data_IF_139745460861
#
_entry.id   IF_139745460861
#
_cell.length_a   1.000
_cell.length_b   1.000
_cell.length_c   1.000
_cell.angle_alpha   90.00
_cell.angle_beta   90.00
_cell.angle_gamma   90.00
#
_symmetry.space_group_name_H-M   'P 1'
#
loop_
_entity.id
_entity.type
_entity.pdbx_description
1 polymer ?
#
# COMPACT_ATOMS: atom_id res chain seq x y z
N UNK A 1 40.03 -2.25 -5.96
CA UNK A 1 39.17 -1.60 -5.06
C UNK A 1 38.47 -0.69 -5.91
N UNK A 2 38.97 -0.31 -6.39
CA UNK A 2 37.95 1.21 -7.46
C UNK A 2 36.57 0.65 -7.97
N UNK A 3 36.62 -1.29 -8.76
CA UNK A 3 35.48 -1.07 -8.88
C UNK A 3 34.65 -1.91 -8.15
N UNK A 4 34.97 -2.51 -7.02
CA UNK A 4 34.08 -2.95 -5.96
C UNK A 4 33.74 -1.70 -5.38
N UNK A 5 34.01 -0.69 -5.21
CA UNK A 5 33.83 0.66 -4.65
C UNK A 5 32.69 0.93 -5.77
N UNK A 6 32.51 0.94 -6.82
CA UNK A 6 31.65 1.23 -8.09
C UNK A 6 30.45 0.28 -8.18
N UNK A 7 30.74 -0.95 -7.79
CA UNK A 7 29.39 -1.81 -7.55
C UNK A 7 28.70 -1.85 -6.26
N UNK A 8 29.04 -1.37 -5.23
CA UNK A 8 28.68 -0.85 -3.95
C UNK A 8 27.74 0.01 -3.94
N UNK A 9 28.22 1.34 -4.46
CA UNK A 9 27.43 2.35 -4.74
C UNK A 9 27.13 2.40 -5.33
N UNK A 10 26.62 1.56 -7.00
CA UNK A 10 25.43 1.46 -7.44
C UNK A 10 24.61 0.12 -7.42
N UNK A 11 25.06 -0.89 -6.42
CA UNK A 11 24.13 -1.38 -5.30
C UNK A 11 23.33 -0.36 -4.45
N UNK A 12 23.96 0.32 -3.45
CA UNK A 12 23.34 1.35 -2.43
C UNK A 12 22.15 2.33 -3.14
N UNK A 13 22.61 2.86 -4.64
CA UNK A 13 21.93 3.34 -5.43
C UNK A 13 20.52 2.43 -5.89
N UNK A 14 20.60 1.44 -6.20
CA UNK A 14 19.07 0.83 -6.50
C UNK A 14 18.63 0.30 -5.38
N UNK A 15 19.25 0.11 -4.12
CA UNK A 15 18.17 0.27 -2.50
C UNK A 15 17.56 1.25 -2.50
N UNK A 16 18.25 2.34 -2.26
CA UNK A 16 17.49 3.55 -2.43
C UNK A 16 16.21 3.64 -3.04
N UNK A 17 16.41 3.68 -4.78
CA UNK A 17 15.52 3.48 -5.48
C UNK A 17 14.05 2.48 -5.08
N UNK A 18 14.59 1.59 -4.72
CA UNK A 18 13.31 0.12 -3.99
C UNK A 18 12.71 0.95 -2.94
N UNK A 19 13.78 1.73 -1.86
CA UNK A 19 13.04 2.55 -0.77
C UNK A 19 12.36 3.23 -1.41
N UNK A 20 12.54 4.41 -2.49
CA UNK A 20 11.69 4.95 -2.98
C UNK A 20 10.47 4.70 -3.62
N UNK A 21 10.49 3.41 -4.66
CA UNK A 21 9.35 3.29 -4.96
C UNK A 21 8.44 2.75 -4.45
N UNK A 22 8.84 1.50 -3.40
CA UNK A 22 8.26 0.71 -2.41
C UNK A 22 7.51 1.09 -1.29
N UNK A 23 8.16 2.57 -0.61
CA UNK A 23 7.76 2.63 0.38
C UNK A 23 6.66 3.98 0.11
N UNK A 24 6.89 4.42 -0.93
CA UNK A 24 6.02 5.41 -1.71
C UNK A 24 4.63 4.91 -1.55
N UNK A 25 4.58 3.62 -2.20
CA UNK A 25 3.23 2.65 -2.99
C UNK A 25 2.61 2.64 -1.33
N UNK A 26 2.88 2.56 0.03
CA UNK A 26 2.43 3.08 1.35
C UNK A 26 2.22 4.27 1.89
N UNK A 27 2.71 5.26 1.27
CA UNK A 27 2.65 6.79 1.56
C UNK A 27 2.11 7.85 0.78
N UNK A 28 1.49 7.49 0.23
CA UNK A 28 0.72 8.60 -0.82
C UNK A 28 0.64 10.00 -0.39
N UNK A 29 0.17 9.88 0.85
CA UNK A 29 0.11 11.66 1.53
C UNK A 29 1.33 12.27 1.69
N UNK A 30 2.23 12.80 0.70
CA UNK A 30 3.66 13.69 0.83
C UNK A 30 3.42 15.05 0.59
N UNK A 31 4.30 15.86 2.16
CA UNK A 31 4.10 17.24 2.22
C UNK A 31 4.42 18.05 0.96
N UNK A 32 5.74 17.99 0.48
CA UNK A 32 5.64 17.86 -0.74
C UNK A 32 7.08 17.44 -1.47
N UNK A 33 7.00 17.33 -2.77
CA UNK A 33 7.16 16.53 -4.49
C UNK A 33 8.83 16.80 -3.95
N UNK A 34 9.36 17.53 -3.73
CA UNK A 34 10.97 17.33 -3.56
C UNK A 34 11.23 17.20 -2.18
N UNK A 35 10.66 16.97 -1.01
CA UNK A 35 11.00 16.73 0.88
C UNK A 35 10.75 14.97 0.12
N UNK A 36 10.12 14.16 -0.45
CA UNK A 36 10.04 12.87 -0.98
C UNK A 36 11.67 12.52 -1.41
N UNK A 37 12.75 12.99 -1.79
CA UNK A 37 13.60 13.09 -1.74
C UNK A 37 14.51 12.25 -0.36
N UNK A 38 14.15 13.33 0.50
CA UNK A 38 15.14 13.19 1.92
C UNK A 38 15.23 11.71 2.46
N UNK A 39 13.94 10.85 2.55
CA UNK A 39 14.32 9.67 2.96
C UNK A 39 15.45 8.76 2.43
N UNK A 40 15.32 8.82 1.41
CA UNK A 40 16.39 8.13 0.42
C UNK A 40 17.31 8.39 0.14
N UNK A 41 17.84 9.81 0.23
CA UNK A 41 19.02 10.32 0.21
C UNK A 41 20.09 10.12 1.98
N UNK A 42 19.17 10.24 2.76
CA UNK A 42 19.40 9.47 3.99
C UNK A 42 19.70 8.55 4.04
N UNK A 43 18.86 7.11 3.70
CA UNK A 43 19.17 6.49 3.45
C UNK A 43 21.04 5.98 2.86
N UNK A 44 21.25 6.20 1.03
CA UNK A 44 21.97 5.87 0.89
C UNK A 44 23.00 6.81 1.93
N UNK A 45 23.40 8.15 2.29
CA UNK A 45 24.21 8.55 3.08
C UNK A 45 24.80 7.45 4.07
N UNK A 46 23.72 6.80 5.10
CA UNK A 46 23.84 6.31 5.94
C UNK A 46 24.09 4.94 5.92
N UNK A 47 24.52 4.04 4.76
CA UNK A 47 24.35 2.85 4.48
C UNK A 47 26.30 3.20 4.24
N UNK A 48 26.26 3.96 2.83
CA UNK A 48 27.45 4.14 2.58
C UNK A 48 28.44 5.05 4.01
N UNK A 49 28.32 5.75 4.68
CA UNK A 49 29.32 5.85 5.44
C UNK A 49 29.46 4.18 6.23
N UNK A 50 28.49 3.67 6.51
CA UNK A 50 28.64 2.09 7.44
C UNK A 50 29.46 1.72 6.56
N UNK A 51 29.24 1.10 5.37
CA UNK A 51 30.17 0.25 4.63
C UNK A 51 31.49 0.85 4.29
N UNK A 52 31.67 1.75 4.35
CA UNK A 52 33.16 2.09 4.02
C UNK A 52 33.90 3.09 5.73
N UNK A 53 33.24 3.26 6.54
CA UNK A 53 34.10 3.81 7.84
C UNK A 53 33.68 3.10 8.72
N UNK A 54 32.80 2.09 8.98
CA UNK A 54 32.13 1.53 10.39
C UNK A 54 32.26 -0.06 9.90
N UNK A 55 33.52 -0.46 11.13
CA UNK A 55 33.69 -2.03 11.00
C UNK A 55 32.83 -2.56 11.14
N UNK A 56 31.98 -2.42 12.64
CA UNK A 56 30.95 -3.42 13.09
C UNK A 56 29.88 -3.25 12.52
N UNK A 57 29.20 -4.31 11.83
CA UNK A 57 27.73 -4.51 11.10
C UNK A 57 26.68 -4.57 11.86
N UNK A 58 27.17 -5.12 13.81
CA UNK A 58 25.91 -5.57 14.54
C UNK A 58 24.42 -4.69 14.11
N UNK A 59 24.97 -3.30 14.51
CA UNK A 59 23.85 -2.38 14.71
C UNK A 59 23.58 -1.51 13.67
N UNK A 60 24.03 -1.72 12.41
CA UNK A 60 23.47 -1.15 11.02
C UNK A 60 22.37 -1.31 10.34
N UNK A 61 21.50 -2.40 10.51
CA UNK A 61 19.70 -2.85 10.35
C UNK A 61 19.16 -1.98 11.39
N UNK A 62 19.31 -1.84 12.61
CA UNK A 62 18.57 -1.15 13.41
C UNK A 62 18.57 0.14 13.61
N UNK A 63 19.85 0.71 12.86
CA UNK A 63 20.06 2.68 12.80
C UNK A 63 19.52 2.72 11.66
N UNK A 64 19.72 1.93 10.54
CA UNK A 64 18.87 2.71 9.32
C UNK A 64 17.22 2.58 9.48
N UNK A 65 16.80 1.41 10.04
CA UNK A 65 15.08 1.53 9.82
C UNK A 65 14.89 2.91 10.64
N UNK A 66 15.35 2.46 11.84
CA UNK A 66 15.19 3.67 12.91
C UNK A 66 15.04 5.26 12.01
N UNK A 67 16.13 5.57 11.63
CA UNK A 67 16.75 7.11 10.70
C UNK A 67 15.86 6.97 9.78
N UNK A 68 15.63 5.77 9.03
CA UNK A 68 14.58 5.82 7.75
C UNK A 68 12.73 6.02 8.00
N UNK A 69 12.14 5.61 8.94
CA UNK A 69 11.64 5.85 9.72
C UNK A 69 11.02 7.39 10.20
N UNK A 70 11.92 7.87 10.86
CA UNK A 70 11.56 9.41 11.22
C UNK A 70 11.94 10.33 10.16
N UNK A 71 12.69 9.97 9.04
CA UNK A 71 12.71 10.41 7.89
C UNK A 71 11.67 10.23 7.12
N UNK A 72 10.89 9.55 6.78
CA UNK A 72 9.43 9.80 6.58
C UNK A 72 8.28 10.24 7.45
N UNK A 73 8.18 9.97 8.88
CA UNK A 73 7.42 10.55 9.43
C UNK A 73 7.81 12.20 9.59
N UNK A 74 8.70 12.57 9.41
CA UNK A 74 8.59 14.23 8.69
C UNK A 74 8.09 14.92 7.45
N UNK A 75 8.76 14.05 6.76
CA UNK A 75 8.11 14.27 5.11
C UNK A 75 6.88 13.78 5.21
N UNK A 76 6.11 12.89 5.49
CA UNK A 76 4.91 12.58 5.77
C UNK A 76 3.45 12.74 6.39
N UNK A 77 2.87 12.88 6.04
CA UNK A 77 1.51 13.15 6.95
C UNK A 77 0.85 11.68 7.17
N UNK A 78 1.20 10.65 6.85
CA UNK A 78 0.82 9.06 6.70
C UNK A 78 0.84 8.78 8.15
N UNK A 79 -0.15 7.71 8.65
CA UNK A 79 0.01 6.58 9.99
C UNK A 79 1.51 6.17 9.62
N UNK A 80 1.87 5.96 11.21
CA UNK A 80 3.23 5.13 11.75
C UNK A 80 2.75 4.01 10.78
N UNK A 81 1.81 3.61 11.09
CA UNK A 81 1.33 2.30 10.58
C UNK A 81 2.07 1.66 9.08
N UNK A 82 1.36 2.50 7.91
CA UNK A 82 1.79 2.53 6.86
C UNK A 82 3.42 2.67 6.58
N UNK A 83 4.11 3.19 6.93
CA UNK A 83 5.32 4.32 6.99
C UNK A 83 6.73 2.56 7.38
N UNK A 84 6.09 1.95 8.40
CA UNK A 84 6.68 0.75 8.77
C UNK A 84 6.64 -0.14 7.77
N UNK A 85 5.06 -0.66 7.81
CA UNK A 85 4.96 -1.77 6.56
C UNK A 85 5.74 -1.50 5.26
N UNK A 86 5.65 -0.01 4.45
CA UNK A 86 6.28 0.23 3.68
C UNK A 86 8.40 -0.20 4.03
N UNK A 87 8.59 0.17 4.96
CA UNK A 87 9.84 0.22 5.40
C UNK A 87 10.11 -1.77 5.20
N UNK A 88 9.25 -2.31 6.07
CA UNK A 88 9.79 -3.52 5.99
C UNK A 88 9.25 -4.82 4.55
N UNK A 89 8.43 -3.88 3.90
CA UNK A 89 7.84 -4.44 3.06
C UNK A 89 9.41 -4.58 1.88
N UNK A 90 9.85 -3.19 1.93
CA UNK A 90 11.57 -2.96 1.13
C UNK A 90 12.35 -4.12 1.62
N UNK A 91 12.56 -3.84 3.11
CA UNK A 91 13.50 -4.55 3.34
C UNK A 91 13.68 -6.14 2.77
N UNK A 92 12.18 -6.78 3.23
CA UNK A 92 12.57 -8.16 3.06
C UNK A 92 11.90 -8.62 1.46
N UNK A 93 11.88 -7.64 0.65
CA UNK A 93 11.91 -7.57 -1.43
C UNK A 93 13.27 -7.67 -1.24
N UNK A 94 14.43 -6.71 -0.47
CA UNK A 94 15.66 -6.70 -0.61
C UNK A 94 16.47 -8.13 -0.45
N UNK A 95 16.13 -8.24 0.84
CA UNK A 95 16.26 -9.75 1.72
C UNK A 95 16.02 -10.55 0.37
N UNK A 96 15.02 -10.94 0.08
CA UNK A 96 14.41 -12.20 -1.01
C UNK A 96 15.24 -12.27 -1.97
N UNK A 97 15.24 -10.77 -2.31
CA UNK A 97 16.77 -10.74 -4.32
C UNK A 97 18.11 -10.97 -3.61
N UNK A 98 18.40 -10.80 -3.19
CA UNK A 98 19.91 -11.12 -2.34
C UNK A 98 20.08 -12.33 -2.23
N UNK A 99 19.57 -13.17 -1.32
CA UNK A 99 19.33 -14.66 -0.82
C UNK A 99 18.89 -15.31 -2.28
N UNK A 100 17.75 -14.95 -3.03
CA UNK A 100 17.75 -15.32 -4.46
C UNK A 100 19.06 -15.46 -4.87
N UNK A 101 19.64 -14.55 -5.21
CA UNK A 101 21.27 -14.45 -5.87
C UNK A 101 22.39 -15.11 -5.32
N UNK A 102 22.03 -15.09 -4.14
CA UNK A 102 23.54 -15.76 -3.39
C UNK A 102 23.44 -17.27 -3.53
N UNK A 103 22.18 -17.86 -3.66
CA UNK A 103 21.31 -19.10 -4.16
C UNK A 103 21.63 -19.58 -5.26
N UNK A 104 21.23 -18.98 -6.16
CA UNK A 104 21.90 -19.15 -7.31
C UNK A 104 23.48 -19.34 -7.76
N UNK A 105 23.84 -17.81 -7.16
CA UNK A 105 25.05 -18.14 -7.75
C UNK A 105 26.28 -19.20 -6.82
N UNK A 106 25.73 -19.71 -5.51
CA UNK A 106 26.31 -20.77 -5.17
C UNK A 106 26.14 -22.52 -5.75
N UNK A 107 25.35 -22.63 -6.53
CA UNK A 107 24.84 -23.15 -7.56
C UNK A 107 25.50 -23.39 -8.61
N UNK A 108 25.88 -22.25 -9.20
CA UNK A 108 26.62 -21.81 -10.62
C UNK A 108 28.06 -21.21 -10.65
N UNK A 109 28.69 -21.12 -9.40
CA UNK A 109 30.02 -20.52 -9.45
C UNK A 109 30.61 -21.76 -8.56
N UNK A 110 32.14 -21.88 -8.07
CA UNK A 110 32.83 -22.88 -7.82
C UNK A 110 33.00 -21.76 -6.50
N UNK A 111 33.66 -20.23 -6.47
CA UNK A 111 33.48 -19.39 -5.07
C UNK A 111 32.56 -18.06 -5.77
N UNK A 112 31.85 -17.80 -4.47
CA UNK A 112 31.42 -16.51 -4.73
C UNK A 112 32.02 -15.47 -4.35
N UNK A 113 32.92 -15.18 -3.10
CA UNK A 113 33.69 -14.46 -2.45
C UNK A 113 35.51 -14.45 -3.29
N UNK A 114 35.76 -13.03 -3.26
CA UNK A 114 37.26 -13.02 -4.23
C UNK A 114 37.63 -11.99 -2.33
N UNK A 115 38.77 -12.18 -1.93
CA UNK A 115 39.87 -11.51 -1.02
C UNK A 115 40.74 -10.21 -1.94
N UNK A 116 40.21 -9.09 -1.71
CA UNK A 116 41.01 -7.70 -1.80
C UNK A 116 41.58 -7.05 -0.98
N UNK A 117 42.68 -7.15 -0.87
CA UNK A 117 43.56 -6.73 0.44
C UNK A 117 42.80 -7.83 1.79
N UNK A 118 42.54 -7.00 3.03
CA UNK A 118 42.35 -7.78 4.27
C UNK A 118 40.82 -7.45 4.39
N UNK A 119 39.64 -7.44 3.11
CA UNK A 119 38.60 -7.31 3.02
C UNK A 119 37.79 -8.33 1.85
N UNK A 120 36.80 -9.33 2.33
CA UNK A 120 36.13 -10.23 1.70
C UNK A 120 35.60 -9.89 0.93
N UNK A 121 35.02 -10.13 -0.54
CA UNK A 121 33.63 -9.58 -1.69
C UNK A 121 33.40 -10.64 -2.34
N UNK A 122 32.17 -9.89 -2.41
CA UNK A 122 31.27 -10.71 -3.78
C UNK A 122 31.83 -10.99 -5.12
N UNK A 123 31.97 -11.95 -5.27
CA UNK A 123 32.53 -11.83 -6.76
C UNK A 123 31.47 -10.88 -8.05
N UNK A 124 31.93 -10.00 -8.93
CA UNK A 124 31.27 -9.45 -9.75
C UNK A 124 29.82 -9.76 -10.20
N UNK A 125 30.38 -11.17 -10.52
CA UNK A 125 29.12 -12.04 -11.31
C UNK A 125 27.94 -11.94 -10.25
N UNK A 126 27.92 -12.05 -9.24
CA UNK A 126 27.17 -12.14 -7.90
C UNK A 126 26.50 -10.51 -8.04
N UNK A 127 26.89 -9.70 -7.64
CA UNK A 127 26.97 -7.82 -7.98
C UNK A 127 25.49 -7.47 -9.21
N UNK A 128 26.15 -8.27 -10.21
CA UNK A 128 24.97 -8.24 -11.68
C UNK A 128 23.87 -8.89 -11.04
N UNK A 129 23.72 -10.42 -10.57
CA UNK A 129 22.89 -10.90 -10.34
C UNK A 129 21.28 -10.32 -9.19
N UNK A 130 22.23 -9.48 -8.05
CA UNK A 130 21.84 -8.80 -7.09
C UNK A 130 20.90 -7.82 -7.99
N UNK A 131 21.45 -6.94 -8.94
CA UNK A 131 20.73 -5.90 -9.43
C UNK A 131 19.82 -5.77 -10.66
N UNK A 132 20.22 -7.63 -11.09
CA UNK A 132 18.81 -7.73 -12.14
C UNK A 132 17.52 -8.50 -11.16
N UNK A 133 17.85 -9.11 -9.83
CA UNK A 133 17.03 -9.65 -9.04
C UNK A 133 15.97 -8.22 -7.92
N UNK A 134 16.89 -7.78 -8.04
CA UNK A 134 16.23 -6.32 -7.46
C UNK A 134 15.62 -5.68 -8.22
N UNK A 135 15.55 -5.56 -9.24
CA UNK A 135 14.50 -4.52 -10.59
C UNK A 135 13.37 -5.43 -10.54
N UNK A 136 13.68 -6.41 -10.56
CA UNK A 136 12.71 -7.60 -11.20
C UNK A 136 11.84 -7.43 -9.46
N UNK A 137 12.16 -8.00 -8.68
CA UNK A 137 11.10 -8.08 -7.35
C UNK A 137 10.76 -5.85 -7.06
N UNK A 138 11.64 -5.35 -7.28
CA UNK A 138 11.00 -3.91 -7.54
C UNK A 138 9.51 -3.44 -8.51
N UNK A 139 10.10 -3.92 -9.84
CA UNK A 139 8.85 -4.36 -10.80
C UNK A 139 7.66 -4.94 -10.67
N UNK A 140 7.65 -5.86 -9.71
CA UNK A 140 6.65 -7.15 -9.43
C UNK A 140 6.13 -6.20 -8.35
N UNK A 141 6.80 -5.54 -7.01
CA UNK A 141 5.93 -5.06 -6.55
C UNK A 141 5.43 -3.54 -6.81
N UNK A 142 5.62 -2.85 -7.69
CA UNK A 142 5.47 -1.36 -7.56
C UNK A 142 4.09 -1.56 -8.76
N UNK A 143 3.97 -2.81 -9.20
CA UNK A 143 2.76 -3.10 -10.50
C UNK A 143 1.54 -4.02 -9.55
N UNK A 144 2.21 -4.51 -8.25
CA UNK A 144 1.27 -4.77 -7.54
C UNK A 144 0.11 -3.87 -6.61
N UNK A 145 1.57 -3.36 -6.35
CA UNK A 145 0.87 -1.85 -5.19
C UNK A 145 0.37 -0.76 -5.80
N UNK A 146 0.95 -0.52 -7.20
CA UNK A 146 -0.41 -0.04 -7.60
C UNK A 146 -1.39 -0.29 -8.19
N UNK A 147 -2.05 -1.54 -7.67
CA UNK A 147 -3.59 -1.90 -7.99
C UNK A 147 -4.43 -1.74 -6.95
N UNK A 148 -3.66 -2.39 -5.85
CA UNK A 148 -4.05 -1.82 -4.10
C UNK A 148 -3.76 -0.50 -2.99
N UNK A 149 -4.09 0.89 -3.19
CA UNK A 149 -3.82 1.98 -2.64
C UNK A 149 -4.23 2.00 -1.28
N UNK A 150 -5.17 0.81 -0.85
CA UNK A 150 -5.22 1.15 0.55
C UNK A 150 -4.21 0.85 1.66
N UNK A 151 -4.13 1.82 2.89
CA UNK A 151 -3.04 1.53 3.75
C UNK A 151 -3.15 -0.34 4.56
N UNK A 152 -2.22 -0.14 5.35
CA UNK A 152 -2.68 -1.49 6.30
C UNK A 152 -3.06 -1.47 8.02
N UNK A 153 -3.75 -2.00 8.03
CA UNK A 153 -4.41 -2.07 9.90
C UNK A 153 -3.21 -2.33 10.35
N UNK A 154 -3.44 -1.98 12.12
CA UNK A 154 -2.54 -2.03 12.88
C UNK A 154 -2.33 -4.02 13.48
N UNK A 155 -3.22 -4.60 13.09
CA UNK A 155 -3.26 -6.18 13.13
C UNK A 155 -2.77 -6.65 12.40
N UNK A 156 -2.61 -6.42 10.68
CA UNK A 156 -2.37 -7.12 9.86
C UNK A 156 -0.77 -6.85 9.99
N UNK A 157 0.04 -5.39 10.38
CA UNK A 157 1.20 -4.63 10.84
C UNK A 157 1.68 -5.73 11.34
N UNK A 158 1.01 -6.10 13.07
CA UNK A 158 1.55 -7.22 13.88
C UNK A 158 2.18 -8.75 13.20
N UNK A 159 1.07 -9.29 12.00
CA UNK A 159 1.41 -9.95 11.67
C UNK A 159 2.62 -10.29 10.54
N UNK A 160 2.54 -9.28 9.85
CA UNK A 160 3.64 -9.22 8.82
C UNK A 160 5.01 -8.67 9.39
N UNK A 161 5.20 -7.89 10.28
CA UNK A 161 6.03 -8.00 11.53
C UNK A 161 6.61 -9.26 12.44
N UNK A 162 6.01 -10.69 12.29
CA UNK A 162 6.70 -11.45 12.65
C UNK A 162 7.69 -12.24 11.81
N UNK A 163 7.44 -12.10 10.52
CA UNK A 163 7.85 -12.67 9.40
C UNK A 163 9.36 -12.18 8.96
N UNK A 164 9.23 -10.73 9.15
CA UNK A 164 9.91 -9.90 8.77
C UNK A 164 11.14 -10.01 9.68
N UNK A 165 11.07 -10.21 11.10
CA UNK A 165 11.69 -10.28 12.45
C UNK A 165 12.70 -11.77 12.06
N UNK A 166 12.07 -12.77 11.70
CA UNK A 166 12.52 -14.06 11.07
C UNK A 166 13.21 -14.03 10.20
N UNK A 167 12.82 -12.99 8.67
CA UNK A 167 14.01 -13.15 7.71
C UNK A 167 14.87 -12.33 8.01
N UNK A 168 14.98 -11.34 8.86
CA UNK A 168 16.08 -10.30 9.39
C UNK A 168 17.21 -11.31 10.70
N UNK A 169 16.46 -11.69 11.23
CA UNK A 169 17.71 -12.01 11.96
C UNK A 169 17.96 -13.15 11.40
N UNK A 170 17.28 -14.05 10.61
CA UNK A 170 18.14 -14.99 9.60
C UNK A 170 19.18 -14.86 9.14
N UNK A 171 19.42 -13.49 8.06
CA UNK A 171 20.20 -12.78 7.87
C UNK A 171 21.24 -11.78 8.32
N UNK A 172 21.21 -11.47 9.49
CA UNK A 172 21.91 -10.34 10.54
C UNK A 172 22.93 -12.20 10.85
N UNK A 173 22.93 -13.09 11.24
CA UNK A 173 23.55 -14.23 11.19
C UNK A 173 24.92 -14.60 9.71
N UNK A 174 24.56 -14.26 8.84
CA UNK A 174 24.92 -14.44 7.54
C UNK A 174 26.06 -12.99 7.50
N UNK A 175 25.14 -11.84 7.45
CA UNK A 175 25.76 -10.61 7.24
C UNK A 175 27.23 -10.33 8.22
N UNK A 176 27.16 -11.04 9.94
CA UNK A 176 27.89 -10.84 10.26
C UNK A 176 28.95 -11.73 9.85
N UNK A 177 28.81 -13.03 10.12
CA UNK A 177 29.81 -13.75 9.52
C UNK A 177 31.04 -13.62 8.35
N UNK A 178 30.00 -13.40 6.91
CA UNK A 178 30.45 -12.21 6.16
C UNK A 178 31.66 -11.49 6.27
N UNK A 179 31.24 -10.19 7.11
CA UNK A 179 32.15 -9.62 7.40
C UNK A 179 33.56 -9.39 8.41
N UNK A 180 33.19 -10.49 8.80
CA UNK A 180 34.25 -11.24 9.88
C UNK A 180 35.42 -11.98 8.79
N UNK A 181 34.80 -12.17 7.94
CA UNK A 181 35.87 -12.87 6.62
C UNK A 181 35.82 -14.28 7.14
N UNK A 182 34.55 -15.30 7.37
CA UNK A 182 34.64 -16.53 8.23
C UNK A 182 34.54 -17.46 6.41
N UNK A 183 35.46 -18.07 6.44
CA UNK A 183 35.15 -19.42 4.99
C UNK A 183 33.89 -19.97 5.17
N UNK A 184 33.58 -20.19 6.14
CA UNK A 184 31.67 -20.95 6.57
C UNK A 184 30.46 -19.61 6.36
N UNK A 185 30.84 -18.69 6.05
CA UNK A 185 29.71 -17.32 5.98
C UNK A 185 28.31 -17.60 5.57
N UNK A 186 28.72 -19.08 4.45
CA UNK A 186 27.02 -19.41 3.36
C UNK A 186 26.62 -20.13 3.76
N UNK A 187 25.34 -20.20 4.87
CA UNK A 187 24.53 -21.75 4.62
C UNK A 187 23.52 -21.51 4.24
N UNK A 188 23.86 -22.22 2.76
CA UNK A 188 22.23 -23.05 1.80
C UNK A 188 21.44 -23.07 2.86
N UNK A 189 21.13 -23.93 3.89
CA UNK A 189 20.05 -24.40 4.29
C UNK A 189 19.25 -23.02 5.15
N UNK A 190 19.73 -21.92 5.86
CA UNK A 190 19.62 -21.03 6.38
C UNK A 190 19.08 -19.93 4.94
N UNK A 191 19.34 -19.51 3.82
CA UNK A 191 19.23 -18.87 2.91
C UNK A 191 18.12 -19.71 2.04
N UNK A 192 17.87 -21.29 2.13
CA UNK A 192 16.58 -21.63 1.57
C UNK A 192 15.26 -21.57 2.47
N UNK A 193 15.53 -21.96 4.04
CA UNK A 193 14.76 -21.12 5.00
C UNK A 193 13.82 -19.53 5.16
N UNK A 194 15.06 -19.22 4.36
CA UNK A 194 14.97 -17.29 4.45
C UNK A 194 13.91 -16.82 3.25
N UNK A 195 14.31 -17.69 2.09
CA UNK A 195 13.79 -17.39 0.94
C UNK A 195 11.61 -17.60 0.94
N UNK A 196 12.18 -19.35 1.74
CA UNK A 196 10.57 -19.98 1.75
C UNK A 196 9.77 -18.92 2.87
N UNK A 197 10.42 -18.45 4.07
CA UNK A 197 9.53 -17.28 4.80
C UNK A 197 9.62 -15.88 4.21
N UNK A 198 10.39 -15.68 3.46
CA UNK A 198 10.18 -13.99 2.87
C UNK A 198 9.43 -14.32 1.59
N UNK A 199 8.79 -15.50 0.90
CA UNK A 199 8.10 -15.52 0.17
C UNK A 199 6.60 -15.87 0.65
N UNK A 200 6.20 -16.29 1.49
CA UNK A 200 5.01 -16.59 2.69
C UNK A 200 4.77 -14.88 2.98
N UNK A 201 5.71 -13.98 3.48
CA UNK A 201 5.35 -12.69 3.71
C UNK A 201 5.19 -12.15 2.40
N UNK A 202 5.47 -12.41 1.26
CA UNK A 202 5.13 -11.78 0.35
C UNK A 202 3.74 -12.22 0.02
N UNK A 203 3.26 -13.16 0.00
CA UNK A 203 1.90 -13.52 -0.27
C UNK A 203 1.25 -13.32 0.72
N UNK A 204 1.23 -13.11 1.75
CA UNK A 204 0.47 -12.74 3.20
C UNK A 204 0.69 -11.11 2.71
N UNK A 205 1.41 -10.34 2.62
CA UNK A 205 0.91 -8.88 2.05
C UNK A 205 0.33 -8.80 1.11
N UNK A 206 0.20 -9.48 -0.59
CA UNK A 206 -0.70 -9.28 -1.14
C UNK A 206 -1.99 -9.86 -0.69
N UNK A 207 -2.34 -11.18 -0.30
CA UNK A 207 -3.53 -11.53 0.10
C UNK A 207 -4.16 -10.29 1.39
N UNK A 208 -3.25 -9.58 2.21
CA UNK A 208 -3.63 -8.74 3.17
C UNK A 208 -4.20 -7.95 2.17
N UNK A 209 -3.42 -6.70 1.28
CA UNK A 209 -3.57 -5.67 0.70
C UNK A 209 -4.68 -5.85 -0.14
N UNK A 210 -5.09 -7.38 -0.89
CA UNK A 210 -5.69 -7.54 -1.78
C UNK A 210 -7.38 -8.08 -0.92
N UNK A 211 -7.46 -8.07 0.88
CA UNK A 211 -8.77 -8.68 1.04
C UNK A 211 -8.78 -7.22 2.06
N UNK A 212 -8.19 -5.87 2.18
CA UNK A 212 -8.42 -4.65 2.29
C UNK A 212 -9.13 -3.81 1.63
N UNK A 213 -8.80 -4.12 0.18
CA UNK A 213 -9.06 -3.55 -1.22
C UNK A 213 -10.65 -3.89 -1.42
N UNK A 214 -11.02 -5.12 -1.22
CA UNK A 214 -12.21 -5.77 -1.63
C UNK A 214 -13.14 -5.23 -0.45
N UNK A 215 -12.82 -4.88 0.47
CA UNK A 215 -13.48 -4.50 2.06
C UNK A 215 -14.04 -3.23 1.82
N UNK A 216 -13.06 -2.24 1.06
CA UNK A 216 -13.26 -0.87 0.93
C UNK A 216 -14.29 -1.08 -0.14
N UNK A 217 -14.03 -1.49 -1.13
CA UNK A 217 -15.04 -1.68 -2.14
C UNK A 217 -16.32 -2.08 -2.23
N UNK A 218 -16.12 -3.16 -1.23
CA UNK A 218 -17.87 -3.33 -0.71
C UNK A 218 -18.62 -2.18 0.53
N UNK A 219 -17.73 -1.63 0.84
CA UNK A 219 -18.15 -0.95 1.60
C UNK A 219 -18.47 0.23 0.93
N UNK A 220 -17.90 0.53 0.01
CA UNK A 220 -18.55 1.72 -1.43
C UNK A 220 -19.58 1.41 -1.71
N UNK A 221 -19.51 0.46 -2.44
CA UNK A 221 -21.09 -0.66 -2.84
C UNK A 221 -22.01 -0.16 -2.05
N UNK A 222 -22.45 -0.68 -0.73
CA UNK A 222 -23.30 -0.77 0.03
C UNK A 222 -23.44 0.48 0.67
N UNK A 223 -22.75 1.98 0.87
CA UNK A 223 -23.13 3.30 0.49
C UNK A 223 -24.10 3.74 -0.34
N UNK A 224 -23.32 3.37 -1.69
CA UNK A 224 -24.26 3.73 -2.61
C UNK A 224 -25.43 3.19 -3.44
N UNK A 225 -25.34 1.81 -2.72
CA UNK A 225 -26.81 1.38 -2.80
C UNK A 225 -27.71 1.73 -1.66
N UNK A 226 -27.48 2.07 -0.46
CA UNK A 226 -28.40 3.08 0.44
C UNK A 226 -28.73 4.01 0.21
N UNK A 227 -27.81 4.85 -0.90
CA UNK A 227 -28.03 6.50 -1.35
C UNK A 227 -28.86 6.10 -2.54
N UNK A 228 -29.44 5.24 -2.93
CA UNK A 228 -30.29 4.77 -4.35
C UNK A 228 -31.13 4.45 -4.16
N UNK A 229 -31.22 3.33 -2.60
CA UNK A 229 -32.55 2.89 -1.86
C UNK A 229 -33.53 4.50 -1.22
N UNK A 230 -32.41 5.18 -0.74
CA UNK A 230 -33.19 6.46 0.05
C UNK A 230 -34.16 7.24 -0.81
N UNK A 231 -33.09 7.65 -2.84
CA UNK A 231 -33.69 8.25 -3.90
C UNK A 231 -34.91 7.41 -4.16
N UNK A 232 -34.74 6.07 -3.88
CA UNK A 232 -35.69 5.47 -4.46
C UNK A 232 -37.15 6.07 -3.83
N UNK A 233 -37.10 6.01 -2.54
CA UNK A 233 -37.79 6.09 -1.53
C UNK A 233 -38.69 7.34 -1.68
N UNK A 234 -37.51 7.80 -2.11
CA UNK A 234 -38.02 9.81 -1.87
C UNK A 234 -39.09 9.94 -2.76
N UNK A 235 -38.73 9.53 -4.39
CA UNK A 235 -39.76 9.06 -5.83
C UNK A 235 -40.71 8.19 -5.28
N UNK A 236 -40.90 7.47 -4.57
CA UNK A 236 -42.18 6.86 -4.41
C UNK A 236 -43.08 7.55 -3.78
N UNK A 237 -42.71 8.19 -2.95
CA UNK A 237 -43.31 9.16 -1.75
C UNK A 237 -44.08 10.48 -2.60
N UNK A 238 -43.24 11.12 -3.75
CA UNK A 238 -43.54 12.04 -4.65
C UNK A 238 -44.39 11.85 -5.32
N UNK A 239 -44.37 10.23 -5.52
CA UNK A 239 -45.48 9.54 -6.75
C UNK A 239 -46.59 9.76 -6.22
N UNK A 240 -46.92 9.38 -4.83
CA UNK A 240 -48.20 9.10 -4.02
C UNK A 240 -48.66 10.17 -4.18
N UNK A 241 -48.11 11.44 -3.43
CA UNK A 241 -48.45 12.67 -3.08
C UNK A 241 -49.29 13.13 -4.47
N UNK A 242 -48.43 12.78 -6.16
CA UNK A 242 -49.11 13.24 -6.64
C UNK A 242 -50.57 12.57 -7.02
N UNK A 243 -50.29 11.25 -7.02
CA UNK A 243 -51.56 10.50 -6.99
C UNK A 243 -52.49 11.20 -5.95
N UNK A 244 -52.26 11.76 -4.78
CA UNK A 244 -53.45 12.42 -4.24
C UNK A 244 -53.69 13.20 -4.07
N UNK A 245 -52.60 14.13 -4.44
CA UNK A 245 -53.46 15.49 -5.12
C UNK A 245 -54.43 15.25 -6.49
N UNK A 246 -54.02 14.34 -7.57
CA UNK A 246 -55.31 13.65 -8.70
C UNK A 246 -56.45 13.29 -8.26
N UNK A 247 -56.50 12.42 -7.15
CA UNK A 247 -57.74 11.90 -6.54
C UNK A 247 -58.42 13.13 -5.97
N UNK A 248 -57.69 14.26 -5.49
CA UNK A 248 -58.46 15.36 -4.10
C UNK A 248 -58.77 15.93 -5.29
N UNK A 249 -58.55 16.45 -6.54
CA UNK A 249 -58.90 17.40 -7.92
C UNK A 249 -60.15 16.75 -8.05
N UNK A 250 -60.08 15.51 -8.49
CA UNK A 250 -61.12 14.45 -9.26
C UNK A 250 -61.89 14.59 -8.88
N UNK A 251 -62.65 14.68 -7.13
CA UNK A 251 -63.41 14.79 -6.15
C UNK A 251 -63.91 16.20 -5.97
N UNK A 252 -63.17 17.34 -5.95
CA UNK A 252 -62.91 18.69 -5.79
C UNK A 252 -64.37 18.94 -7.31
N UNK A 253 -63.90 18.12 -8.63
CA UNK A 253 -64.57 18.32 -10.12
C UNK A 253 -65.87 17.60 -9.73
N UNK A 254 -65.73 16.90 -9.24
CA UNK A 254 -67.00 15.99 -8.64
C UNK A 254 -68.15 16.44 -8.55
N UNK A 255 -67.44 17.41 -6.61
CA UNK A 255 -68.67 17.79 -5.83
C UNK A 255 -69.09 19.07 -6.84
N UNK A 256 -68.51 19.94 -7.15
CA UNK A 256 -68.51 20.81 -8.08
C UNK A 256 -69.28 20.70 -9.37
N UNK A 257 -69.45 19.67 -9.83
CA UNK A 257 -70.68 19.03 -10.64
C UNK A 257 -72.10 18.56 -10.08
N UNK A 258 -72.02 17.94 -9.05
CA UNK A 258 -73.16 17.77 -8.10
C UNK A 258 -74.28 19.36 -7.76
N UNK A 259 -72.64 20.24 -7.11
CA UNK A 259 -73.26 21.53 -7.04
C UNK A 259 -73.85 22.29 -7.96
N UNK A 260 -73.69 22.43 -9.20
CA UNK A 260 -73.96 22.77 -10.45
C UNK A 260 -75.40 22.29 -11.14
N UNK A 261 -75.46 20.77 -10.35
CA UNK A 261 -76.85 19.62 -10.78
C UNK A 261 -77.99 19.63 -9.75
N UNK A 262 -77.77 20.15 -8.79
CA UNK A 262 -78.84 20.45 -7.84
C UNK A 262 -79.65 21.77 -7.81
N UNK A 263 -80.72 21.96 -7.67
CA UNK A 263 -81.61 23.18 -7.68
C UNK A 263 -81.57 24.04 -7.16
N UNK A 264 -81.46 25.14 -8.57
CA UNK A 264 -80.83 26.19 -8.00
C UNK A 264 -81.36 27.71 -7.02
N UNK A 265 -80.76 27.44 -5.92
CA UNK A 265 -80.57 28.45 -4.26
C UNK A 265 -79.04 29.54 -4.87
N UNK A 266 -79.76 30.70 -4.78
CA UNK A 266 -78.45 31.70 -4.78
C UNK A 266 -77.26 31.29 -4.17
N UNK A 267 -77.15 30.63 -2.79
CA UNK A 267 -75.96 30.19 -2.29
C UNK A 267 -75.64 29.13 -2.92
N UNK A 268 -76.35 28.09 -3.28
CA UNK A 268 -75.52 26.57 -4.37
C UNK A 268 -74.68 27.27 -5.24
N UNK A 269 -74.74 28.92 -5.80
CA UNK A 269 -74.32 29.19 -7.37
C UNK A 269 -72.90 30.06 -6.43
N UNK A 270 -73.15 30.55 -5.48
CA UNK A 270 -72.16 31.50 -5.43
C UNK A 270 -70.62 30.48 -4.75
N UNK A 271 -71.03 29.18 -4.01
CA UNK A 271 -70.48 28.05 -3.81
C UNK A 271 -69.98 27.44 -5.04
N UNK A 272 -70.86 27.10 -5.88
CA UNK A 272 -70.22 26.62 -7.24
C UNK A 272 -68.99 28.08 -7.84
N UNK A 273 -69.28 28.51 -7.94
CA UNK A 273 -68.30 30.09 -8.38
C UNK A 273 -66.76 30.04 -7.88
N UNK A 274 -67.50 30.29 -6.35
CA UNK A 274 -66.10 30.29 -5.25
C UNK A 274 -65.20 28.88 -5.60
N UNK A 275 -65.44 27.41 -5.68
CA UNK A 275 -65.13 26.25 -5.75
C UNK A 275 -64.00 26.48 -7.15
N UNK A 276 -64.73 26.71 -8.36
CA UNK A 276 -64.35 27.32 -9.65
C UNK A 276 -62.99 27.41 -9.62
N UNK A 277 -63.04 29.02 -8.88
CA UNK A 277 -62.05 29.69 -8.80
C UNK A 277 -60.72 29.19 -8.06
N UNK A 278 -60.88 27.78 -7.12
CA UNK A 278 -59.94 27.30 -6.43
C UNK A 278 -59.72 26.27 -7.28
N UNK A 279 -59.97 25.76 -8.40
CA UNK A 279 -59.76 24.28 -9.17
C UNK A 279 -59.14 24.99 -10.70
N UNK A 280 -59.32 26.30 -11.04
CA UNK A 280 -58.86 26.43 -12.31
C UNK A 280 -57.63 27.42 -11.29
#
# INVERSE_FOLDING_TARGET
MWLYQILDILGTLLETLGLYVLVKAYCLNIKNRFANFIPPALFFVVIYIWTWFIEDVTFRLPVVLILTFFAYKIVTRESAVNIIAGIMTQAVCLTAANTLAETISFHTLNEMTVMVGEKQFLKPQVYILYFLLQIIFMLFFYHFMKKHKGGIDKKSLLVISIFFFIVESLMQNIAIAFHEGTADWFRIEIELVTIVVAMLMVVLIVYIKNYLYLREQEQRDKMQIAQLQQQYAYYQDKLKDEERIRSLYHDMKNHLLVLENRQNTEETRQMARQLRTQIM
#
